data_IF_421198288720
#
_entry.id   IF_421198288720
#
_cell.length_a   1.000
_cell.length_b   1.000
_cell.length_c   1.000
_cell.angle_alpha   90.00
_cell.angle_beta   90.00
_cell.angle_gamma   90.00
#
_symmetry.space_group_name_H-M   'P 1'
#
loop_
_entity.id
_entity.type
_entity.pdbx_description
1 polymer ?
#
# COMPACT_ATOMS: atom_id res chain seq x y z
N UNK A 1 -11.13 0.95 10.40
CA UNK A 1 -10.32 -0.04 9.35
C UNK A 1 -10.62 -1.24 8.98
N UNK A 2 -11.43 -1.06 7.99
CA UNK A 2 -11.41 -1.93 7.24
C UNK A 2 -11.34 -1.75 5.64
N UNK A 3 -10.84 -2.75 4.85
CA UNK A 3 -10.41 -2.48 3.74
C UNK A 3 -10.92 -4.33 2.85
N UNK A 4 -11.69 -3.95 1.35
CA UNK A 4 -12.27 -5.03 0.65
C UNK A 4 -13.30 -5.81 1.51
N UNK A 5 -14.06 -5.14 2.46
CA UNK A 5 -14.72 -6.29 3.66
C UNK A 5 -14.32 -6.86 5.11
N UNK A 6 -13.09 -6.85 4.87
CA UNK A 6 -12.39 -7.28 5.84
C UNK A 6 -11.58 -6.80 7.34
N UNK A 7 -11.67 -6.97 8.49
CA UNK A 7 -11.24 -5.84 9.45
C UNK A 7 -9.92 -6.60 9.66
N UNK A 8 -8.51 -5.88 9.21
CA UNK A 8 -7.11 -6.44 9.42
C UNK A 8 -6.65 -5.22 10.75
N UNK A 9 -5.44 -6.16 11.59
CA UNK A 9 -5.05 -5.45 12.16
C UNK A 9 -3.45 -5.98 11.63
N UNK A 10 -2.65 -4.68 11.43
CA UNK A 10 -1.19 -4.99 11.41
C UNK A 10 -0.43 -4.01 12.49
N UNK A 11 0.77 -4.99 13.35
CA UNK A 11 1.29 -4.65 14.16
C UNK A 11 2.89 -4.54 13.73
N UNK A 12 3.62 -3.73 13.85
CA UNK A 12 5.59 -3.74 13.65
C UNK A 12 5.98 -3.17 14.54
N UNK A 13 6.76 -3.80 14.44
CA UNK A 13 7.78 -3.30 16.19
C UNK A 13 9.51 -3.62 15.39
N UNK A 14 9.97 -2.03 15.25
CA UNK A 14 11.16 -2.47 14.96
C UNK A 14 12.72 -3.42 15.82
N UNK A 15 13.48 -3.41 15.35
CA UNK A 15 14.89 -3.84 15.74
C UNK A 15 15.40 -2.88 17.01
N UNK A 16 15.11 -3.15 17.83
CA UNK A 16 15.40 -2.30 18.89
C UNK A 16 15.95 -3.11 20.92
N UNK A 17 16.54 -2.25 21.50
CA UNK A 17 17.05 -2.99 22.92
C UNK A 17 16.33 -2.67 23.63
N UNK A 18 16.17 -4.22 24.42
CA UNK A 18 15.13 -4.83 24.95
C UNK A 18 16.24 -4.87 26.67
N UNK A 19 15.78 -4.58 27.60
CA UNK A 19 15.80 -5.36 28.92
C UNK A 19 15.90 -6.55 28.88
N UNK A 20 16.61 -7.53 29.71
CA UNK A 20 17.65 -8.26 29.57
C UNK A 20 15.60 -9.17 30.45
N UNK A 21 15.80 -10.52 30.24
CA UNK A 21 14.49 -10.98 31.18
C UNK A 21 15.34 -11.69 32.57
N UNK A 22 16.39 -11.90 32.64
CA UNK A 22 17.33 -12.14 33.53
C UNK A 22 18.85 -11.58 33.78
N UNK A 23 18.96 -10.81 34.51
CA UNK A 23 20.41 -10.40 34.59
C UNK A 23 20.12 -8.84 34.05
N UNK A 24 21.44 -8.46 34.38
CA UNK A 24 21.30 -6.62 33.97
C UNK A 24 22.25 -6.28 32.75
N UNK A 25 21.69 -5.47 31.93
CA UNK A 25 21.75 -4.70 30.76
C UNK A 25 20.64 -5.08 29.69
N UNK A 26 20.89 -5.10 28.32
CA UNK A 26 19.99 -4.97 27.38
C UNK A 26 20.09 -6.19 26.61
N UNK A 27 19.52 -6.79 25.26
CA UNK A 27 19.75 -7.23 24.09
C UNK A 27 19.33 -6.87 23.42
N UNK A 28 19.32 -7.04 22.00
CA UNK A 28 18.65 -6.74 21.46
C UNK A 28 17.33 -7.75 20.22
N UNK A 29 16.19 -6.82 20.94
CA UNK A 29 14.86 -7.81 20.18
C UNK A 29 15.03 -7.47 18.29
N UNK A 30 14.77 -8.66 18.20
CA UNK A 30 14.71 -8.27 16.22
C UNK A 30 12.96 -7.42 16.06
N UNK A 31 13.06 -7.48 14.84
CA UNK A 31 12.04 -6.76 14.40
C UNK A 31 10.98 -7.70 13.69
N UNK A 32 9.40 -7.28 13.93
CA UNK A 32 8.90 -7.83 14.10
C UNK A 32 7.52 -7.32 13.57
N UNK A 33 6.80 -8.48 12.51
CA UNK A 33 5.69 -8.05 11.93
C UNK A 33 4.50 -8.60 12.03
N UNK A 34 3.05 -8.81 12.35
CA UNK A 34 2.17 -9.62 12.75
C UNK A 34 0.46 -9.05 12.53
N UNK A 35 0.03 -9.51 11.50
CA UNK A 35 -1.37 -9.64 11.16
C UNK A 35 -2.28 -10.44 11.75
N UNK A 36 -3.23 -9.73 12.20
CA UNK A 36 -4.74 -9.94 12.97
C UNK A 36 -5.96 -10.28 11.76
N UNK A 37 -6.87 -11.00 11.38
CA UNK A 37 -8.00 -10.47 10.67
C UNK A 37 -9.05 -10.70 12.12
N UNK A 38 -10.34 -9.60 11.89
CA UNK A 38 -11.31 -9.70 12.87
C UNK A 38 -12.84 -10.55 12.13
N UNK A 39 -12.91 -11.71 12.74
CA UNK A 39 -13.71 -12.98 12.53
C UNK A 39 -15.01 -12.69 13.66
N UNK A 40 -16.29 -12.68 12.71
CA UNK A 40 -17.65 -12.20 13.53
C UNK A 40 -17.78 -13.12 15.19
N UNK A 41 -17.43 -14.36 14.98
CA UNK A 41 -17.96 -15.00 15.64
C UNK A 41 -16.83 -15.91 16.32
N UNK A 42 -15.28 -15.34 15.99
CA UNK A 42 -14.26 -16.13 16.90
C UNK A 42 -13.11 -14.58 17.40
N UNK A 43 -13.67 -13.62 17.17
CA UNK A 43 -12.94 -12.33 16.92
C UNK A 43 -11.73 -12.27 16.56
N UNK A 44 -10.62 -11.63 17.54
CA UNK A 44 -9.62 -11.29 16.62
C UNK A 44 -8.42 -12.81 16.05
N UNK A 45 -8.29 -13.07 14.83
CA UNK A 45 -7.49 -14.50 14.84
C UNK A 45 -6.10 -14.22 14.14
N UNK A 46 -5.02 -14.65 14.60
CA UNK A 46 -3.39 -14.84 13.78
C UNK A 46 -3.72 -15.27 12.33
N UNK A 47 -3.78 -14.37 11.46
CA UNK A 47 -3.27 -14.75 9.55
C UNK A 47 -1.90 -15.26 9.67
N UNK A 48 -0.72 -13.82 9.94
CA UNK A 48 0.77 -14.29 9.90
C UNK A 48 1.50 -13.16 10.73
N UNK A 49 2.91 -14.07 10.61
CA UNK A 49 3.67 -12.93 11.23
C UNK A 49 5.43 -12.64 10.20
N UNK A 50 4.78 -13.27 9.19
CA UNK A 50 6.30 -13.21 8.25
C UNK A 50 6.16 -12.10 7.32
N UNK A 51 7.17 -10.92 7.86
CA UNK A 51 7.10 -9.72 6.82
C UNK A 51 6.97 -9.67 5.70
N UNK A 52 7.34 -9.83 4.73
CA UNK A 52 7.20 -10.52 3.18
C UNK A 52 5.47 -11.06 2.94
N UNK A 53 4.55 -11.81 3.59
CA UNK A 53 3.51 -12.36 3.04
C UNK A 53 2.48 -11.59 3.47
N UNK A 54 2.95 -10.63 4.57
CA UNK A 54 2.06 -9.69 5.26
C UNK A 54 1.67 -8.22 4.04
N UNK A 55 3.40 -8.05 3.68
CA UNK A 55 3.33 -6.99 2.23
C UNK A 55 2.73 -6.98 1.28
N UNK A 56 2.53 -8.58 0.70
CA UNK A 56 1.88 -9.49 -0.24
C UNK A 56 0.58 -8.91 -0.13
N UNK A 57 -0.09 -9.70 0.56
CA UNK A 57 -1.49 -9.27 0.98
C UNK A 57 -1.74 -7.90 1.53
N UNK A 58 -1.45 -7.13 2.02
CA UNK A 58 -1.53 -5.37 1.97
C UNK A 58 -1.65 -4.88 0.75
N UNK A 59 -0.37 -5.44 0.06
CA UNK A 59 -0.34 -4.64 -1.07
C UNK A 59 -1.65 -5.19 -2.42
N UNK A 60 -1.67 -6.29 -2.70
CA UNK A 60 -2.79 -6.94 -2.78
C UNK A 60 -4.04 -6.67 -2.42
N UNK A 61 -4.77 -6.32 -1.65
CA UNK A 61 -6.06 -5.74 -0.75
C UNK A 61 -6.02 -3.96 -0.86
N UNK A 62 -5.12 -3.67 -0.68
CA UNK A 62 -4.86 -2.10 -1.44
C UNK A 62 -4.90 -1.78 -2.53
N UNK A 63 -4.61 -2.46 -3.04
CA UNK A 63 -4.17 -2.37 -5.09
C UNK A 63 -3.58 -1.50 -5.04
N UNK A 64 -2.44 -1.22 -4.49
CA UNK A 64 -1.45 -0.17 -4.71
C UNK A 64 -0.16 -0.41 -3.97
N UNK A 65 0.69 -0.13 -4.45
CA UNK A 65 2.46 0.15 -3.68
C UNK A 65 2.59 0.89 -2.47
N UNK A 66 3.53 0.92 -1.93
CA UNK A 66 3.69 2.03 -0.79
C UNK A 66 4.04 3.09 -0.66
N UNK A 67 4.68 3.04 -2.19
CA UNK A 67 5.24 4.66 -2.59
C UNK A 67 4.07 5.21 -3.03
N UNK A 68 3.24 4.47 -3.91
CA UNK A 68 1.98 5.16 -4.37
C UNK A 68 1.23 5.31 -3.54
N UNK A 69 0.51 4.86 -2.58
CA UNK A 69 -0.08 4.94 -1.12
C UNK A 69 0.64 5.88 -0.79
N UNK A 70 1.99 6.53 -0.78
CA UNK A 70 2.56 7.28 0.71
C UNK A 70 2.35 8.41 -0.65
N UNK A 71 2.54 9.04 -1.33
CA UNK A 71 2.31 9.89 -2.43
C UNK A 71 0.38 10.53 -2.68
N UNK A 72 -0.43 9.65 -1.95
CA UNK A 72 -1.41 10.14 -2.20
C UNK A 72 -2.21 10.20 -0.24
N UNK A 73 -2.04 9.30 0.09
CA UNK A 73 -2.88 8.73 1.94
C UNK A 73 -2.02 9.44 2.73
N UNK A 74 -0.63 9.18 2.85
CA UNK A 74 0.46 10.04 3.21
C UNK A 74 0.72 11.19 3.39
N UNK A 75 0.27 12.24 2.71
CA UNK A 75 0.61 13.19 2.33
C UNK A 75 1.76 13.96 3.31
N UNK A 76 3.15 13.64 3.37
CA UNK A 76 4.11 14.26 4.11
C UNK A 76 3.54 16.14 4.17
N UNK A 77 3.37 16.70 5.05
CA UNK A 77 3.40 18.31 5.47
C UNK A 77 3.80 19.08 4.75
N UNK A 78 3.24 19.14 2.97
CA UNK A 78 3.96 19.87 1.89
C UNK A 78 3.25 19.23 0.35
N UNK A 79 3.54 18.00 0.46
CA UNK A 79 3.44 17.82 -1.15
C UNK A 79 2.00 17.70 -1.17
N UNK A 80 0.40 17.70 -0.62
CA UNK A 80 -0.59 17.71 -1.41
C UNK A 80 -0.70 19.25 -1.60
N UNK A 81 -0.05 20.53 -1.24
CA UNK A 81 -0.16 21.57 -1.43
C UNK A 81 0.94 21.88 -3.04
N UNK A 82 1.90 20.65 -3.08
CA UNK A 82 2.40 20.28 -4.61
C UNK A 82 1.52 19.88 -5.43
N UNK A 83 0.61 18.57 -4.96
CA UNK A 83 -0.40 17.79 -5.89
C UNK A 83 -1.40 19.12 -6.23
N UNK A 84 -2.06 19.92 -5.53
CA UNK A 84 -2.99 21.05 -5.76
C UNK A 84 -2.47 21.84 -6.60
N UNK A 85 -1.05 21.88 -6.92
CA UNK A 85 -0.54 23.15 -7.57
C UNK A 85 -0.13 22.39 -9.01
N UNK A 86 -0.46 21.30 -8.79
CA UNK A 86 0.37 20.60 -9.83
C UNK A 86 -0.32 20.65 -11.14
N UNK A 87 0.01 21.00 -12.27
CA UNK A 87 -0.63 21.24 -14.05
C UNK A 87 -1.26 19.50 -13.96
N UNK A 88 -2.38 19.40 -15.03
CA UNK A 88 -3.41 18.95 -15.23
C UNK A 88 -2.54 17.57 -15.60
N UNK A 89 -1.65 17.48 -16.02
CA UNK A 89 -1.02 16.35 -16.98
C UNK A 89 -0.49 15.55 -15.66
N UNK A 90 0.14 16.37 -14.71
CA UNK A 90 1.13 15.71 -13.32
C UNK A 90 -0.27 14.80 -12.50
N UNK A 91 -1.38 15.58 -12.60
CA UNK A 91 -2.56 15.05 -11.75
C UNK A 91 -3.14 13.96 -12.70
N UNK A 92 -3.35 14.09 -13.92
CA UNK A 92 -3.99 12.92 -14.82
C UNK A 92 -2.67 11.17 -14.72
N UNK A 93 -1.18 11.76 -14.43
CA UNK A 93 -0.78 10.29 -14.43
C UNK A 93 -0.54 9.87 -12.94
N UNK A 94 -1.09 10.75 -12.02
CA UNK A 94 -0.96 10.02 -10.72
C UNK A 94 -2.22 9.13 -10.40
N UNK A 95 -3.57 10.14 -10.74
CA UNK A 95 -4.81 9.52 -10.70
C UNK A 95 -4.84 8.36 -12.11
N UNK A 96 -4.13 8.12 -12.89
CA UNK A 96 -4.18 7.00 -13.59
C UNK A 96 -3.08 5.97 -13.01
N UNK A 97 -2.31 6.46 -12.46
CA UNK A 97 -1.53 5.31 -11.72
C UNK A 97 -2.76 4.56 -10.31
N UNK A 98 -3.42 5.49 -9.44
CA UNK A 98 -4.57 5.31 -8.47
C UNK A 98 -5.62 4.37 -8.96
N UNK A 99 -6.05 4.86 -9.70
CA UNK A 99 -6.86 3.87 -10.36
C UNK A 99 -7.09 2.94 -11.36
N UNK A 100 -5.74 2.54 -11.64
CA UNK A 100 -4.94 0.99 -12.37
C UNK A 100 -5.50 1.87 -13.77
N UNK A 101 -5.90 2.86 -14.26
CA UNK A 101 -6.68 3.25 -15.52
C UNK A 101 -5.57 3.17 -16.47
N UNK A 102 -4.63 2.08 -16.62
CA UNK A 102 -3.50 1.51 -17.12
C UNK A 102 -4.38 0.97 -18.44
N UNK A 103 -5.36 0.05 -17.99
CA UNK A 103 -6.18 -1.01 -18.33
C UNK A 103 -6.71 0.16 -20.14
N UNK A 104 -7.04 1.28 -19.68
CA UNK A 104 -8.10 2.23 -20.26
C UNK A 104 -7.51 2.82 -21.07
N UNK A 105 -5.98 3.17 -20.64
CA UNK A 105 -5.11 3.93 -21.59
C UNK A 105 -4.27 3.18 -22.90
N UNK A 106 -4.37 1.95 -22.74
CA UNK A 106 -4.32 0.63 -23.42
C UNK A 106 -4.95 0.74 -24.62
N UNK A 107 -6.45 0.45 -24.20
CA UNK A 107 -7.53 0.50 -24.75
C UNK A 107 -7.32 1.55 -25.77
N UNK A 108 -7.07 3.07 -25.38
CA UNK A 108 -7.25 4.44 -25.99
C UNK A 108 -5.94 4.65 -26.96
N UNK A 109 -4.72 3.62 -26.78
CA UNK A 109 -3.83 3.38 -27.75
C UNK A 109 -3.81 2.93 -29.12
N UNK A 110 -4.39 1.36 -28.58
CA UNK A 110 -4.94 0.09 -29.47
C UNK A 110 -6.23 0.67 -30.78
N UNK A 111 -7.27 1.73 -30.06
CA UNK A 111 -7.94 2.34 -31.02
C UNK A 111 -7.13 3.86 -31.90
N UNK A 112 -6.25 4.05 -31.22
CA UNK A 112 -5.67 5.36 -32.17
C UNK A 112 -4.92 4.85 -33.02
N UNK A 113 -4.44 3.20 -33.00
CA UNK A 113 -3.11 2.27 -34.22
C UNK A 113 -4.61 2.33 -34.96
N UNK A 114 -5.56 1.31 -34.84
CA UNK A 114 -6.60 1.18 -35.60
C UNK A 114 -7.34 2.63 -36.63
N UNK A 115 -7.12 3.65 -36.23
CA UNK A 115 -7.23 4.64 -36.84
C UNK A 115 -6.70 5.12 -37.65
N UNK A 116 -5.30 4.98 -37.79
CA UNK A 116 -4.31 5.66 -38.17
C UNK A 116 -4.03 4.37 -39.47
N UNK A 117 -4.31 3.16 -38.63
CA UNK A 117 -4.27 2.24 -40.22
C UNK A 117 -5.95 2.22 -41.07
N UNK A 118 -6.45 2.76 -41.05
CA UNK A 118 -7.63 3.36 -41.72
C UNK A 118 -7.52 4.34 -42.41
N UNK A 119 -6.85 5.02 -42.17
CA UNK A 119 -6.28 6.64 -42.71
C UNK A 119 -5.50 6.92 -43.64
N UNK A 120 -4.78 5.75 -43.42
CA UNK A 120 -3.34 5.16 -44.57
C UNK A 120 -4.09 4.33 -45.80
#
# INVERSE_FOLDING_TARGET
>A
LTVGGRRLEVTRSPAQPRPKKRGDGFTMEKAQSRLRGYDTERGWQALSKSHQEIGEELTQLIGMSRDQFCQVVLLPQGDFARFLRADAEARGKLLGRLFDTRRFAAVEERLAELRRGAEA
#
